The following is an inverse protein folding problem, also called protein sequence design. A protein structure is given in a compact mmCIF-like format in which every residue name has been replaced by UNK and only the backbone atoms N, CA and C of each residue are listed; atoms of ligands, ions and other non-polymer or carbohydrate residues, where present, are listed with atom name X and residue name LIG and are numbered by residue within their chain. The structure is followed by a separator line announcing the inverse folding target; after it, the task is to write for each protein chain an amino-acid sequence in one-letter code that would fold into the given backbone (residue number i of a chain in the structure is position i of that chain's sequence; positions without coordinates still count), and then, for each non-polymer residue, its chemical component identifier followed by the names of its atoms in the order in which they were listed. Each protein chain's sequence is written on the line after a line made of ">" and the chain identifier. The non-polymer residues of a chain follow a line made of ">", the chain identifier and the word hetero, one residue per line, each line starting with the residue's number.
data_IF_937671240587
#
_entry.id   IF_937671240587
#
_cell.length_a   1.000
_cell.length_b   1.000
_cell.length_c   1.000
_cell.angle_alpha   90.00
_cell.angle_beta   90.00
_cell.angle_gamma   90.00
#
_symmetry.space_group_name_H-M   'P 1'
#
loop_
_entity.id
_entity.type
_entity.pdbx_description
1 polymer ?
#
# COMPACT_ATOMS: atom_id res chain seq x y z
N UNK A 1 15.63 4.83 -9.99
CA UNK A 1 14.88 4.87 -8.63
C UNK A 1 13.65 4.18 -8.30
N UNK A 2 13.01 3.20 -9.45
CA UNK A 2 11.73 3.10 -9.22
C UNK A 2 11.52 1.41 -8.37
N UNK A 3 12.62 0.79 -8.03
CA UNK A 3 12.36 0.00 -7.12
C UNK A 3 12.29 0.64 -5.79
N UNK A 4 12.82 1.22 -5.08
CA UNK A 4 12.64 2.38 -3.93
C UNK A 4 10.82 2.89 -3.97
N UNK A 5 10.21 3.58 -4.56
CA UNK A 5 9.10 3.86 -4.84
C UNK A 5 8.21 2.56 -4.74
N UNK A 6 8.87 1.92 -5.47
CA UNK A 6 8.01 0.52 -5.05
C UNK A 6 7.70 -0.25 -3.41
N UNK A 7 8.83 -0.07 -3.12
CA UNK A 7 9.28 -0.62 -1.73
C UNK A 7 8.16 0.68 -1.02
N UNK A 8 8.16 2.29 -1.32
CA UNK A 8 7.18 3.01 -0.63
C UNK A 8 5.93 2.99 -0.86
N UNK A 9 5.82 1.86 -2.13
CA UNK A 9 4.08 2.18 -1.99
C UNK A 9 3.65 0.75 -1.41
N UNK A 10 4.22 -0.26 -1.28
CA UNK A 10 4.17 -1.12 -0.45
C UNK A 10 3.99 -0.93 0.98
N UNK A 11 4.57 -0.32 1.68
CA UNK A 11 4.52 0.35 2.90
C UNK A 11 3.24 1.09 3.17
N UNK A 12 2.99 2.23 2.19
CA UNK A 12 1.79 2.95 2.09
C UNK A 12 0.74 2.13 1.80
N UNK A 13 0.46 0.60 1.59
CA UNK A 13 -0.55 -0.50 1.30
C UNK A 13 -0.90 -0.65 2.94
N UNK A 14 0.42 -1.43 3.69
CA UNK A 14 0.30 -1.54 5.21
C UNK A 14 -0.29 -0.46 5.62
N UNK A 15 -0.15 0.70 5.50
CA UNK A 15 -0.97 2.05 6.41
C UNK A 15 -2.54 2.09 5.65
N UNK A 16 -2.75 1.51 4.21
CA UNK A 16 -3.78 1.61 4.20
C UNK A 16 -4.67 0.47 4.50
N UNK A 17 -4.12 -0.81 4.84
CA UNK A 17 -4.57 -1.74 5.96
C UNK A 17 -5.22 -1.48 7.12
N UNK A 18 -4.04 -1.13 7.56
CA UNK A 18 -3.84 -0.52 9.11
C UNK A 18 -5.24 0.42 9.19
N UNK A 19 -5.97 1.52 7.95
CA UNK A 19 -7.27 2.21 8.26
C UNK A 19 -8.65 1.17 8.35
N UNK A 20 -8.02 -0.05 7.61
CA UNK A 20 -9.37 -1.27 7.74
C UNK A 20 -9.33 -1.58 9.44
N UNK A 21 -8.19 -1.85 10.22
CA UNK A 21 -8.24 -1.93 11.56
C UNK A 21 -8.57 -1.50 12.02
N UNK A 22 -8.35 -0.02 12.02
CA UNK A 22 -9.31 1.54 12.89
C UNK A 22 -10.39 1.47 12.63
N UNK A 23 -11.37 0.67 11.59
CA UNK A 23 -12.42 0.77 11.32
C UNK A 23 -12.89 0.15 12.10
N UNK A 24 -12.83 -1.44 11.90
CA UNK A 24 -12.85 -2.53 12.97
C UNK A 24 -12.56 -2.00 14.49
N UNK A 25 -11.71 -1.12 14.99
CA UNK A 25 -12.00 -1.19 16.39
C UNK A 25 -12.77 0.07 16.23
N UNK A 26 -13.71 0.71 15.47
CA UNK A 26 -14.48 1.60 16.06
C UNK A 26 -14.41 3.16 15.82
N UNK A 27 -13.30 3.58 14.91
CA UNK A 27 -12.64 4.70 14.60
C UNK A 27 -13.12 4.47 13.31
N UNK A 28 -14.66 5.07 12.92
CA UNK A 28 -14.67 4.56 11.14
C UNK A 28 -14.26 5.82 10.49
N UNK A 29 -14.08 7.19 11.08
CA UNK A 29 -14.13 7.90 10.63
C UNK A 29 -12.41 8.45 9.87
N UNK A 30 -11.89 8.34 11.10
CA UNK A 30 -10.32 7.91 11.13
C UNK A 30 -9.82 7.01 10.12
N UNK A 31 -10.04 5.91 10.17
CA UNK A 31 -10.00 4.59 9.49
C UNK A 31 -10.67 4.93 7.81
N UNK A 32 -11.37 5.58 7.67
CA UNK A 32 -11.76 5.35 6.35
C UNK A 32 -10.90 6.84 5.62
N UNK A 33 -10.64 7.87 6.58
CA UNK A 33 -9.17 8.91 5.83
C UNK A 33 -8.22 8.10 5.54
N UNK A 34 -7.83 6.93 6.30
CA UNK A 34 -6.39 6.60 6.35
C UNK A 34 -6.47 5.57 5.36
N UNK A 35 -7.22 5.16 5.42
CA UNK A 35 -7.32 4.26 4.18
C UNK A 35 -7.59 4.57 2.92
N UNK A 36 -8.18 5.33 2.55
CA UNK A 36 -8.26 6.32 1.48
C UNK A 36 -6.98 6.75 0.54
N UNK A 37 -6.64 7.09 1.56
CA UNK A 37 -5.27 8.54 1.25
C UNK A 37 -4.40 7.41 1.69
N UNK A 38 -4.36 6.24 1.98
CA UNK A 38 -2.81 5.43 2.02
C UNK A 38 -2.94 4.52 0.64
N UNK A 39 -4.28 3.77 0.40
CA UNK A 39 -4.63 3.46 -0.77
C UNK A 39 -3.94 4.11 -2.21
N UNK A 40 -4.86 5.56 -2.34
CA UNK A 40 -4.44 6.23 -3.42
C UNK A 40 -2.90 6.21 -3.61
N UNK A 41 -2.26 6.81 -2.04
CA UNK A 41 -0.71 6.73 -2.70
C UNK A 41 -0.21 5.73 -3.38
N UNK A 42 -0.45 4.70 -1.90
CA UNK A 42 -0.05 3.48 -2.57
C UNK A 42 0.12 2.81 -3.91
N UNK A 43 -1.28 3.18 -4.84
CA UNK A 43 -1.61 3.26 -6.27
C UNK A 43 -0.95 4.24 -7.03
N UNK A 44 -0.92 5.46 -7.21
CA UNK A 44 -0.30 6.50 -7.31
C UNK A 44 1.28 5.88 -7.97
N UNK A 45 2.18 5.51 -6.41
CA UNK A 45 3.64 5.36 -6.84
C UNK A 45 3.86 3.91 -7.00
N UNK A 46 2.59 3.04 -7.26
CA UNK A 46 3.08 1.16 -7.89
C UNK A 46 2.78 1.90 -9.45
N UNK A 47 2.01 2.52 -9.83
CA UNK A 47 1.76 3.20 -11.20
C UNK A 47 3.26 3.48 -11.56
N UNK A 48 3.91 4.52 -11.01
CA UNK A 48 4.94 4.90 -11.08
C UNK A 48 6.14 4.06 -11.48
N UNK A 49 6.39 3.23 -10.55
CA UNK A 49 6.80 1.98 -10.56
C UNK A 49 6.84 1.10 -11.80
N UNK A 50 5.79 0.52 -12.06
CA UNK A 50 5.44 0.45 -13.23
C UNK A 50 5.71 0.73 -14.45
N UNK A 51 5.99 1.96 -14.59
CA UNK A 51 6.60 2.34 -15.85
C UNK A 51 8.23 1.90 -16.40
N UNK A 52 8.88 1.20 -15.30
CA UNK A 52 10.05 0.84 -16.03
C UNK A 52 10.01 -0.64 -15.28
N UNK A 53 9.41 -1.28 -14.18
CA UNK A 53 9.24 -2.55 -13.74
C UNK A 53 8.33 -2.98 -14.40
N UNK A 54 8.52 -4.52 -14.99
CA UNK A 54 6.91 -5.35 -15.30
C UNK A 54 6.22 -5.49 -14.66
N UNK A 55 5.08 -4.92 -15.05
CA UNK A 55 3.99 -5.26 -13.85
C UNK A 55 3.54 -6.76 -13.27
N UNK A 56 4.24 -7.70 -13.60
CA UNK A 56 4.30 -9.24 -12.77
C UNK A 56 5.04 -9.23 -11.86
N UNK A 57 6.14 -8.88 -11.54
CA UNK A 57 7.36 -8.48 -11.18
C UNK A 57 6.99 -7.17 -9.96
N UNK A 58 6.70 -6.42 -10.45
CA UNK A 58 5.88 -5.00 -9.45
C UNK A 58 4.92 -5.46 -9.01
N UNK A 59 3.64 -6.17 -9.19
CA UNK A 59 2.68 -6.44 -8.45
C UNK A 59 3.33 -7.80 -7.41
N UNK A 60 3.90 -8.52 -7.68
CA UNK A 60 4.56 -9.57 -7.08
C UNK A 60 5.13 -9.10 -5.79
N UNK A 61 6.34 -8.02 -5.91
CA UNK A 61 7.16 -7.67 -4.99
C UNK A 61 5.83 -6.33 -4.27
N UNK A 62 4.85 -5.63 -4.43
CA UNK A 62 3.83 -4.91 -3.89
C UNK A 62 2.99 -5.81 -2.82
N UNK A 63 2.74 -6.85 -3.38
CA UNK A 63 1.67 -7.80 -2.54
C UNK A 63 2.68 -8.31 -1.72
N UNK A 64 3.78 -8.58 -1.77
CA UNK A 64 4.29 -9.56 -0.72
C UNK A 64 4.95 -8.39 0.50
N UNK A 65 5.08 -6.96 0.16
CA UNK A 65 5.40 -6.08 0.80
C UNK A 65 3.97 -5.96 2.01
N UNK A 66 3.13 -5.64 1.14
CA UNK A 66 1.57 -5.39 1.83
C UNK A 66 1.19 -7.05 2.56
N UNK A 67 1.45 -8.17 2.26
CA UNK A 67 1.04 -9.75 3.02
C UNK A 67 2.10 -9.34 4.50
N UNK A 68 3.29 -9.01 4.32
CA UNK A 68 4.17 -9.67 5.18
C UNK A 68 3.83 -8.22 6.46
N UNK A 69 3.59 -6.64 5.98
CA UNK A 69 3.36 -5.96 6.82
C UNK A 69 1.64 -6.20 7.29
N UNK A 70 1.15 -6.69 6.89
CA UNK A 70 -0.27 -6.51 7.32
C UNK A 70 -0.25 -8.15 8.67
N UNK A 71 0.49 -9.42 8.04
CA UNK A 71 0.33 -10.19 9.05
C UNK A 71 1.05 -9.87 10.18
N UNK A 72 2.24 -9.09 10.56
CA UNK A 72 2.95 -8.42 11.37
C UNK A 72 1.78 -7.02 12.19
#
# INVERSE_FOLDING_TARGET
>A
MSWIVLIIAGLFEVVGVTGIQMIAAGQKKKGYAVLIVGFIISFTLLGLAMNTIPLGIAYAVWTGIGTVGSAL
#
